data_IF_546891670934
#
_entry.id   IF_546891670934
#
_cell.length_a   1.000
_cell.length_b   1.000
_cell.length_c   1.000
_cell.angle_alpha   90.00
_cell.angle_beta   90.00
_cell.angle_gamma   90.00
#
_symmetry.space_group_name_H-M   'P 1'
#
loop_
_entity.id
_entity.type
_entity.pdbx_description
1 polymer ?
#
# COMPACT_ATOMS: atom_id res chain seq x y z
N UNK A 1 1.27 -27.08 22.69
CA UNK A 1 1.08 -26.28 22.36
C UNK A 1 1.25 -25.93 20.68
N UNK A 2 0.14 -26.24 20.15
CA UNK A 2 0.52 -25.99 18.59
C UNK A 2 0.12 -24.44 18.04
N UNK A 3 1.20 -23.96 17.86
CA UNK A 3 1.39 -22.56 17.81
C UNK A 3 0.74 -22.69 16.07
N UNK A 4 -0.86 -22.55 15.70
CA UNK A 4 -0.74 -22.12 14.36
C UNK A 4 -0.64 -20.78 14.26
N UNK A 5 0.99 -20.87 13.12
CA UNK A 5 1.31 -19.69 12.29
C UNK A 5 -0.02 -19.07 11.45
N UNK A 6 -0.86 -18.21 11.66
CA UNK A 6 -1.44 -17.66 10.59
C UNK A 6 -0.47 -17.80 9.09
N UNK A 7 -1.50 -18.22 8.07
CA UNK A 7 -1.02 -18.26 6.84
C UNK A 7 -1.61 -16.65 6.33
N UNK A 8 -0.66 -16.66 5.58
CA UNK A 8 -0.54 -15.27 4.73
C UNK A 8 -1.47 -14.43 4.69
N UNK A 9 -2.67 -15.32 3.77
CA UNK A 9 -3.78 -15.02 3.37
C UNK A 9 -5.05 -14.69 4.63
N UNK A 10 -4.58 -15.32 5.43
CA UNK A 10 -5.73 -14.71 6.68
C UNK A 10 -4.75 -13.21 7.74
N UNK A 11 -3.25 -13.19 7.60
CA UNK A 11 -2.57 -12.30 8.17
C UNK A 11 -2.96 -10.78 7.56
N UNK A 12 -3.26 -11.08 6.00
CA UNK A 12 -3.62 -10.40 4.61
C UNK A 12 -4.95 -9.74 5.09
N UNK A 13 -6.47 -11.02 5.38
CA UNK A 13 -7.42 -10.22 5.52
C UNK A 13 -7.75 -9.36 6.56
N UNK A 14 -6.75 -9.92 7.72
CA UNK A 14 -7.39 -9.43 8.96
C UNK A 14 -6.47 -7.73 8.89
N UNK A 15 -5.64 -7.49 8.38
CA UNK A 15 -4.57 -6.28 8.59
C UNK A 15 -3.86 -5.82 7.34
N UNK A 16 -3.79 -6.29 6.13
CA UNK A 16 -3.42 -5.63 4.90
C UNK A 16 -4.39 -4.84 4.37
N UNK A 17 -6.01 -4.58 4.56
CA UNK A 17 -6.16 -3.41 4.08
C UNK A 17 -6.04 -2.53 4.94
N UNK A 18 -6.21 -1.98 6.38
CA UNK A 18 -6.13 -1.18 6.94
C UNK A 18 -4.80 -0.72 7.12
N UNK A 19 -3.92 -2.03 6.96
CA UNK A 19 -2.06 -1.26 7.29
C UNK A 19 -1.76 -0.82 5.56
N UNK A 20 -2.27 -1.22 4.59
CA UNK A 20 -1.72 -0.41 3.35
C UNK A 20 -3.21 1.03 3.37
N UNK A 21 -4.00 1.38 4.14
CA UNK A 21 -4.62 2.44 3.92
C UNK A 21 -3.99 3.39 4.93
N UNK A 22 -3.53 3.04 5.94
CA UNK A 22 -3.11 3.86 6.97
C UNK A 22 -1.56 4.25 6.59
N UNK A 23 -0.65 3.07 5.69
CA UNK A 23 0.75 3.67 5.31
C UNK A 23 0.65 4.58 3.75
N UNK A 24 -0.46 4.80 3.48
CA UNK A 24 -0.75 5.36 1.82
C UNK A 24 -1.16 7.03 2.66
N UNK A 25 -1.96 6.78 3.53
CA UNK A 25 -2.39 8.10 4.30
C UNK A 25 -0.98 8.82 5.44
N UNK A 26 -0.14 7.97 5.59
CA UNK A 26 0.75 8.48 6.15
C UNK A 26 1.98 8.99 5.34
N UNK A 27 2.18 8.62 4.04
CA UNK A 27 2.65 9.17 3.20
C UNK A 27 2.62 10.14 2.29
N UNK A 28 0.74 10.54 2.43
CA UNK A 28 0.19 11.57 1.97
C UNK A 28 0.45 12.76 2.94
N UNK A 29 0.64 12.31 3.82
CA UNK A 29 1.14 13.56 4.95
C UNK A 29 2.37 14.27 5.43
N UNK A 30 3.32 12.87 4.88
CA UNK A 30 4.66 13.38 5.00
C UNK A 30 5.11 13.97 3.60
N UNK A 31 4.41 13.51 2.52
CA UNK A 31 4.97 14.36 1.17
C UNK A 31 4.27 16.06 0.91
N UNK A 32 2.94 15.88 1.36
CA UNK A 32 2.26 17.31 1.77
C UNK A 32 2.94 18.02 3.12
N UNK A 33 3.67 17.41 4.22
CA UNK A 33 4.23 18.53 4.72
C UNK A 33 5.96 19.05 3.86
N UNK A 34 6.59 17.85 3.29
CA UNK A 34 7.61 18.52 2.38
C UNK A 34 7.21 19.28 1.11
N UNK A 35 5.98 19.08 0.88
CA UNK A 35 5.97 20.05 -0.54
C UNK A 35 5.04 21.89 0.13
N UNK A 36 4.60 21.63 1.26
CA UNK A 36 4.24 23.09 2.00
C UNK A 36 5.42 23.56 2.08
N UNK A 37 6.60 22.99 2.64
CA UNK A 37 8.08 24.06 3.13
C UNK A 37 8.33 24.22 1.71
N UNK A 38 8.28 23.51 0.92
CA UNK A 38 9.22 23.70 -0.59
C UNK A 38 7.61 24.92 -1.83
N UNK A 39 6.82 25.42 -0.66
CA UNK A 39 5.70 26.22 -1.48
C UNK A 39 5.12 25.74 -2.98
N UNK A 40 4.71 24.39 -2.28
CA UNK A 40 3.89 23.44 -4.05
C UNK A 40 2.60 22.83 -3.15
N UNK A 41 1.99 22.72 -4.40
CA UNK A 41 0.62 22.66 -3.96
C UNK A 41 0.25 21.16 -3.29
N UNK A 42 -0.55 20.91 -2.70
CA UNK A 42 -0.47 19.51 -1.48
C UNK A 42 -1.35 18.55 -2.90
N UNK A 43 -0.86 17.12 -2.59
CA UNK A 43 -1.20 16.40 -3.52
C UNK A 43 -2.67 15.39 -2.67
N UNK A 44 -3.53 14.65 -3.35
CA UNK A 44 -4.77 13.98 -2.44
C UNK A 44 -4.65 12.53 -2.37
N UNK A 45 -5.09 11.89 -1.72
CA UNK A 45 -5.28 10.26 -1.60
C UNK A 45 -5.60 9.71 -3.54
N UNK A 46 -6.19 10.67 -4.36
CA UNK A 46 -6.40 10.27 -5.34
C UNK A 46 -4.98 10.09 -6.28
N UNK A 47 -4.47 11.19 -6.27
CA UNK A 47 -2.89 11.62 -7.19
C UNK A 47 -2.38 10.19 -6.52
N UNK A 48 -2.29 9.29 -5.35
CA UNK A 48 -1.31 8.65 -4.93
C UNK A 48 -2.02 7.39 -5.65
N UNK A 49 -3.19 7.46 -5.61
CA UNK A 49 -4.12 6.20 -6.19
C UNK A 49 -3.97 5.91 -7.59
N UNK A 50 -3.87 6.94 -8.37
CA UNK A 50 -3.42 6.65 -9.88
C UNK A 50 -2.04 6.12 -10.15
N UNK A 51 -1.62 6.85 -9.56
CA UNK A 51 0.25 6.14 -9.47
C UNK A 51 0.43 5.10 -9.03
N UNK A 52 -0.17 4.75 -8.05
CA UNK A 52 -0.01 3.01 -7.32
C UNK A 52 -0.63 2.26 -8.65
N UNK A 53 -1.83 2.59 -9.47
CA UNK A 53 -2.55 1.88 -10.12
C UNK A 53 -1.92 1.52 -11.69
N UNK A 54 -0.97 2.93 -11.83
CA UNK A 54 -0.13 2.73 -13.05
C UNK A 54 1.30 1.69 -12.58
N UNK A 55 1.93 2.19 -11.54
CA UNK A 55 2.99 0.94 -10.90
C UNK A 55 2.38 -0.19 -10.80
N UNK A 56 1.12 -0.88 -10.72
CA UNK A 56 0.74 -1.99 -10.43
C UNK A 56 0.79 -2.78 -11.49
N UNK A 57 0.62 -2.20 -13.02
CA UNK A 57 0.24 -2.86 -13.94
C UNK A 57 1.71 -3.23 -14.72
N UNK A 58 2.86 -2.10 -14.26
CA UNK A 58 3.86 -2.39 -14.84
C UNK A 58 5.04 -3.46 -13.81
N UNK A 59 4.32 -3.28 -12.55
CA UNK A 59 4.98 -5.20 -11.58
C UNK A 59 4.79 -6.37 -12.12
N UNK A 60 5.53 -6.78 -12.31
CA UNK A 60 5.60 -8.28 -11.93
C UNK A 60 5.31 -9.14 -11.13
N UNK A 61 3.78 -9.83 -11.11
CA UNK A 61 3.43 -10.56 -9.86
C UNK A 61 4.73 -10.98 -9.73
N UNK A 62 5.00 -11.40 -8.12
CA UNK A 62 5.66 -12.28 -7.54
C UNK A 62 5.37 -14.10 -7.57
N UNK A 63 6.31 -14.62 -7.41
CA UNK A 63 6.37 -16.16 -7.80
C UNK A 63 5.39 -17.16 -6.73
N UNK A 64 5.13 -16.54 -5.87
CA UNK A 64 3.91 -17.15 -4.69
C UNK A 64 2.67 -16.02 -4.90
N UNK A 65 2.64 -15.03 -6.03
CA UNK A 65 1.44 -14.64 -6.26
C UNK A 65 0.63 -15.24 -7.32
N UNK A 66 1.70 -16.00 -8.64
CA UNK A 66 1.07 -17.19 -9.04
C UNK A 66 0.58 -18.77 -9.20
N UNK A 67 0.45 -19.18 -7.44
CA UNK A 67 0.89 -20.34 -6.88
C UNK A 67 -0.58 -20.52 -6.51
N UNK A 68 -1.93 -19.53 -7.46
CA UNK A 68 -3.40 -20.26 -7.28
C UNK A 68 -3.67 -19.98 -8.63
N UNK A 69 -4.18 -21.63 -9.20
CA UNK A 69 -4.44 -21.96 -10.32
C UNK A 69 -4.88 -23.05 -9.76
#
# INVERSE_FOLDING_TARGET
>A
MVFLMANRNDTFRKFGPILLEATLQTLIERSNELRKEQGMPEITMQDIMDDINNHITELQPYDWMQEET
#
